data_IF_914837920826
#
_entry.id   IF_914837920826
#
_cell.length_a   1.000
_cell.length_b   1.000
_cell.length_c   1.000
_cell.angle_alpha   90.00
_cell.angle_beta   90.00
_cell.angle_gamma   90.00
#
_symmetry.space_group_name_H-M   'P 1'
#
loop_
_entity.id
_entity.type
_entity.pdbx_description
1 polymer ?
#
# COMPACT_ATOMS: atom_id res chain seq x y z
N UNK A 1 -15.52 17.46 -21.40
CA UNK A 1 -14.66 16.40 -22.08
C UNK A 1 -15.02 15.73 -23.19
N UNK A 2 -14.64 15.39 -24.18
CA UNK A 2 -15.00 13.84 -25.24
C UNK A 2 -14.53 12.56 -24.42
N UNK A 3 -14.92 11.59 -24.23
CA UNK A 3 -14.67 9.99 -23.69
C UNK A 3 -13.34 9.78 -24.18
N UNK A 4 -12.59 10.06 -25.06
CA UNK A 4 -11.17 10.01 -25.14
C UNK A 4 -10.05 10.72 -24.59
N UNK A 5 -10.70 11.77 -24.73
CA UNK A 5 -9.75 13.02 -23.85
C UNK A 5 -9.80 12.61 -21.97
N UNK A 6 -11.17 12.18 -21.72
CA UNK A 6 -11.13 11.68 -20.30
C UNK A 6 -9.80 10.44 -20.27
N UNK A 7 -9.98 9.42 -20.64
CA UNK A 7 -9.22 8.15 -20.38
C UNK A 7 -7.85 8.74 -20.97
N UNK A 8 -7.77 9.57 -21.37
CA UNK A 8 -6.19 9.93 -21.55
C UNK A 8 -5.33 10.64 -20.88
N UNK A 9 -6.75 11.65 -20.05
CA UNK A 9 -6.15 11.97 -18.70
C UNK A 9 -6.06 11.38 -17.59
N UNK A 10 -7.13 10.43 -17.72
CA UNK A 10 -6.86 9.13 -16.31
C UNK A 10 -5.75 8.24 -16.33
N UNK A 11 -5.68 7.71 -17.84
CA UNK A 11 -4.31 7.19 -17.84
C UNK A 11 -2.66 7.98 -17.79
N UNK A 12 -3.03 9.20 -18.00
CA UNK A 12 -1.83 10.42 -17.54
C UNK A 12 -1.71 10.37 -16.21
N UNK A 13 -2.56 10.40 -15.32
CA UNK A 13 -2.56 10.98 -13.93
C UNK A 13 -2.45 9.82 -13.24
N UNK A 14 -2.99 8.35 -13.73
CA UNK A 14 -2.48 7.09 -13.28
C UNK A 14 -1.28 6.71 -13.57
N UNK A 15 -0.37 7.24 -14.22
CA UNK A 15 0.80 6.65 -14.29
C UNK A 15 1.71 7.45 -13.18
N UNK A 16 1.17 8.59 -12.33
CA UNK A 16 1.79 9.03 -10.50
C UNK A 16 1.71 7.86 -9.99
N UNK A 17 0.12 7.11 -9.71
CA UNK A 17 0.05 6.03 -8.96
C UNK A 17 1.07 4.15 -9.64
N UNK A 18 1.29 4.43 -10.85
CA UNK A 18 1.89 3.16 -11.39
C UNK A 18 3.73 3.65 -11.28
N UNK A 19 4.15 4.70 -10.38
CA UNK A 19 5.51 4.79 -10.32
C UNK A 19 5.90 4.95 -8.63
N UNK A 20 4.44 4.90 -8.34
CA UNK A 20 4.26 4.37 -6.78
C UNK A 20 4.43 3.18 -6.48
N UNK A 21 3.41 2.33 -7.30
CA UNK A 21 3.36 0.83 -7.77
C UNK A 21 5.30 0.32 -8.35
N UNK A 22 5.77 0.45 -8.64
CA UNK A 22 6.95 0.14 -9.31
C UNK A 22 8.17 0.53 -8.17
N UNK A 23 8.00 1.58 -7.81
CA UNK A 23 8.75 1.57 -6.35
C UNK A 23 8.32 0.74 -5.26
N UNK A 24 7.29 0.52 -5.04
CA UNK A 24 7.03 -0.53 -3.93
C UNK A 24 7.81 -1.68 -4.48
N UNK A 25 7.46 -2.50 -5.52
CA UNK A 25 8.38 -3.61 -6.09
C UNK A 25 10.11 -3.26 -5.68
N UNK A 26 10.75 -2.24 -6.04
CA UNK A 26 11.68 -1.67 -5.64
C UNK A 26 12.31 -2.58 -4.31
N UNK A 27 11.34 -1.76 -3.66
CA UNK A 27 11.45 -1.60 -1.94
C UNK A 27 10.92 -2.63 -1.54
N UNK A 28 10.04 -3.32 -1.44
CA UNK A 28 9.53 -4.61 -0.67
C UNK A 28 9.45 -5.94 -1.18
N UNK A 29 10.26 -5.70 -2.47
CA UNK A 29 10.63 -6.72 -3.19
C UNK A 29 12.13 -6.94 -3.36
N UNK A 30 12.87 -6.03 -3.97
CA UNK A 30 14.48 -6.44 -4.50
C UNK A 30 15.45 -6.54 -3.02
N UNK A 31 14.97 -4.92 -2.53
CA UNK A 31 15.51 -4.94 -1.63
C UNK A 31 14.95 -5.68 -0.11
N UNK A 32 13.66 -5.79 0.31
CA UNK A 32 13.49 -6.78 1.15
C UNK A 32 14.34 -7.76 1.21
N UNK A 33 14.32 -8.74 -0.09
CA UNK A 33 15.02 -9.97 -0.31
C UNK A 33 16.32 -9.87 -0.11
N UNK A 34 17.50 -9.31 -0.71
CA UNK A 34 18.35 -8.86 -0.73
C UNK A 34 18.92 -8.83 0.98
N UNK A 35 18.34 -8.21 1.72
CA UNK A 35 18.35 -7.28 3.14
C UNK A 35 17.99 -8.73 3.95
N UNK A 36 17.67 -9.76 3.73
CA UNK A 36 16.79 -10.85 4.65
C UNK A 36 17.87 -11.73 4.20
N UNK A 37 17.91 -12.44 2.78
CA UNK A 37 18.34 -13.84 2.20
C UNK A 37 19.76 -13.56 2.14
N UNK A 38 20.25 -12.60 1.40
CA UNK A 38 21.66 -12.25 0.89
C UNK A 38 22.19 -11.69 1.78
N UNK A 39 22.03 -10.40 2.71
CA UNK A 39 22.80 -9.47 3.70
C UNK A 39 22.71 -10.03 4.96
N UNK A 40 22.14 -11.35 5.42
CA UNK A 40 21.22 -11.50 6.90
C UNK A 40 21.01 -10.71 7.74
N UNK A 41 20.26 -9.12 7.21
CA UNK A 41 19.78 -8.43 8.08
C UNK A 41 18.86 -9.34 8.82
N UNK A 42 18.53 -8.85 9.97
CA UNK A 42 17.51 -9.43 11.23
C UNK A 42 15.89 -8.77 10.36
N UNK A 43 14.94 -10.07 9.95
CA UNK A 43 13.70 -9.68 9.47
C UNK A 43 12.85 -8.85 9.86
N UNK A 44 12.85 -8.53 10.97
CA UNK A 44 12.16 -7.55 12.33
C UNK A 44 13.21 -6.30 11.71
N UNK A 45 14.04 -6.32 11.66
CA UNK A 45 14.66 -4.89 11.62
C UNK A 45 14.27 -4.39 10.02
N UNK A 46 14.37 -5.54 9.19
CA UNK A 46 14.16 -4.91 7.49
C UNK A 46 12.68 -4.75 7.58
N UNK A 47 12.09 -5.44 7.77
CA UNK A 47 10.43 -5.11 8.35
C UNK A 47 10.08 -3.96 8.97
N UNK A 48 10.88 -3.66 9.90
CA UNK A 48 10.73 -2.42 10.57
C UNK A 48 11.12 -1.35 9.54
N UNK A 49 12.32 -1.03 8.70
CA UNK A 49 12.15 -0.11 7.48
C UNK A 49 11.94 0.09 6.58
N UNK A 50 10.99 -1.34 6.19
CA UNK A 50 10.17 -0.92 5.20
C UNK A 50 8.99 -0.92 5.46
N UNK A 51 8.19 -1.15 6.46
CA UNK A 51 7.36 -0.91 7.24
C UNK A 51 6.57 0.54 7.85
N UNK A 52 7.80 1.12 8.07
CA UNK A 52 7.96 2.50 8.85
C UNK A 52 7.44 3.55 7.87
N UNK A 53 7.32 3.73 6.38
CA UNK A 53 6.84 4.59 5.73
C UNK A 53 5.44 4.74 5.88
N UNK A 54 4.58 2.97 6.56
CA UNK A 54 3.22 3.85 6.80
C UNK A 54 2.93 4.52 7.57
N UNK A 55 3.96 3.92 8.88
CA UNK A 55 3.48 4.93 10.06
C UNK A 55 3.30 6.50 10.43
N UNK A 56 4.41 6.66 9.34
CA UNK A 56 3.93 8.29 9.12
C UNK A 56 2.83 9.10 8.38
N UNK A 57 1.72 8.25 7.91
CA UNK A 57 0.52 8.44 7.12
C UNK A 57 -0.26 9.46 8.07
N UNK A 58 -0.31 9.79 9.10
CA UNK A 58 -0.97 10.88 10.05
C UNK A 58 -0.56 12.47 9.38
N UNK A 59 0.89 12.33 8.63
CA UNK A 59 1.48 13.77 7.62
C UNK A 59 0.34 14.21 6.90
N UNK A 60 -0.24 12.66 6.33
CA UNK A 60 -1.34 12.96 5.65
C UNK A 60 -1.80 14.42 5.69
N UNK A 61 -2.67 14.61 6.43
CA UNK A 61 -3.40 15.62 6.67
C UNK A 61 -2.96 16.87 6.70
N UNK A 62 -1.75 16.80 7.16
CA UNK A 62 -1.05 18.35 7.14
C UNK A 62 -0.50 18.66 5.77
N UNK A 63 0.14 17.44 5.66
CA UNK A 63 0.05 18.09 3.87
C UNK A 63 -0.88 18.60 2.74
N UNK A 64 -1.72 17.85 3.06
CA UNK A 64 -3.18 18.39 2.32
C UNK A 64 -3.75 19.88 2.98
N UNK A 65 -4.02 20.09 3.99
CA UNK A 65 -4.24 21.55 4.46
C UNK A 65 -2.95 22.32 4.20
N UNK A 66 -1.61 22.21 4.47
CA UNK A 66 -0.67 22.35 3.62
C UNK A 66 -0.23 23.13 2.31
N UNK A 67 -1.01 22.03 1.51
CA UNK A 67 -1.40 22.34 0.07
C UNK A 67 -2.36 23.16 -0.25
N UNK A 68 -3.61 23.20 -0.05
CA UNK A 68 -5.06 24.14 -0.04
C UNK A 68 -4.14 25.62 0.19
N UNK A 69 -3.33 25.78 1.07
CA UNK A 69 -2.59 27.32 1.35
C UNK A 69 -1.42 27.69 0.31
N UNK A 70 -1.28 26.89 -0.05
CA UNK A 70 -0.08 27.44 -1.34
C UNK A 70 -0.30 28.30 -2.11
N UNK A 71 0.30 29.16 -3.04
CA UNK A 71 -0.01 29.54 -4.32
C UNK A 71 1.56 29.77 -5.06
N UNK A 72 1.84 29.54 -5.22
CA UNK A 72 3.18 29.26 -5.69
C UNK A 72 2.89 29.36 -7.22
N UNK A 73 3.30 30.73 -8.09
CA UNK A 73 2.76 31.19 -9.59
C UNK A 73 1.47 30.09 -10.01
N UNK A 74 0.88 31.12 -8.81
CA UNK A 74 -0.56 30.48 -9.18
C UNK A 74 -1.02 29.02 -9.06
N UNK A 75 -0.21 28.04 -9.00
CA UNK A 75 -0.53 26.79 -8.50
C UNK A 75 -0.80 26.59 -7.24
N UNK A 76 -1.43 25.49 -6.61
CA UNK A 76 -1.38 25.24 -5.38
C UNK A 76 -1.02 23.64 -5.04
N UNK A 77 -1.30 22.67 -5.60
CA UNK A 77 -1.45 21.09 -5.33
C UNK A 77 -0.08 20.73 -6.15
N UNK A 78 0.52 21.02 -7.58
CA UNK A 78 1.50 21.32 -8.09
C UNK A 78 2.89 21.13 -7.57
N UNK A 79 3.20 22.11 -6.88
CA UNK A 79 4.99 22.62 -5.98
C UNK A 79 4.79 21.10 -4.94
N UNK A 80 3.43 21.22 -4.03
CA UNK A 80 3.88 19.76 -3.56
C UNK A 80 4.43 18.66 -4.25
N UNK A 81 3.06 18.03 -5.16
CA UNK A 81 3.31 16.95 -6.03
C UNK A 81 4.70 17.09 -6.13
N UNK A 82 5.19 17.86 -7.16
CA UNK A 82 6.87 17.92 -7.55
C UNK A 82 7.67 17.68 -6.36
N UNK A 83 7.68 18.85 -5.27
CA UNK A 83 8.50 18.87 -4.06
C UNK A 83 8.70 17.45 -3.46
N UNK A 84 7.55 16.90 -2.99
CA UNK A 84 7.34 15.67 -2.57
C UNK A 84 8.01 14.26 -3.43
N UNK A 85 7.58 14.70 -4.88
CA UNK A 85 8.18 13.34 -5.74
C UNK A 85 9.67 13.59 -6.04
N UNK A 86 10.78 14.83 -5.83
CA UNK A 86 11.67 15.37 -5.62
C UNK A 86 12.22 14.17 -4.82
N UNK A 87 11.53 14.49 -3.35
CA UNK A 87 12.13 14.08 -2.20
C UNK A 87 11.95 12.19 -2.27
N UNK A 88 10.53 11.96 -2.55
CA UNK A 88 10.69 10.98 -2.30
C UNK A 88 11.93 10.02 -3.38
N UNK A 89 11.81 10.52 -4.61
CA UNK A 89 13.08 9.92 -5.36
C UNK A 89 14.39 10.06 -4.79
N UNK A 90 14.52 10.65 -4.13
CA UNK A 90 16.17 11.10 -3.74
C UNK A 90 16.16 10.07 -2.61
N UNK A 91 15.14 10.26 -1.86
CA UNK A 91 14.98 9.39 -0.64
C UNK A 91 14.96 7.25 -1.09
N UNK A 92 14.60 7.37 -1.97
CA UNK A 92 14.81 5.97 -2.84
C UNK A 92 15.89 5.73 -3.34
N UNK A 93 17.05 7.03 -3.75
CA UNK A 93 18.36 6.41 -3.90
C UNK A 93 18.83 6.63 -2.98
N UNK A 94 19.13 7.77 -1.78
CA UNK A 94 19.53 7.27 -0.45
C UNK A 94 19.62 5.55 -0.30
N UNK A 95 18.22 5.46 -0.20
CA UNK A 95 18.22 3.76 0.90
C UNK A 95 18.65 3.28 -0.63
N UNK A 96 18.80 3.03 -1.90
CA UNK A 96 19.91 2.15 -2.18
C UNK A 96 21.01 2.18 -2.37
N UNK A 97 21.51 3.09 -1.98
CA UNK A 97 23.07 3.24 -1.35
C UNK A 97 23.06 3.24 -0.20
N UNK A 98 22.24 2.92 0.92
CA UNK A 98 22.45 2.70 1.77
C UNK A 98 21.99 1.23 2.17
N UNK A 99 21.31 0.32 1.49
CA UNK A 99 21.05 -1.12 0.82
C UNK A 99 22.75 -1.63 1.03
N UNK A 100 23.01 -1.29 -0.30
CA UNK A 100 24.79 -1.41 -0.34
C UNK A 100 25.36 -1.52 0.54
N UNK A 101 24.88 -0.15 1.26
CA UNK A 101 26.20 -0.28 2.77
C UNK A 101 26.17 -0.86 3.40
N UNK A 102 25.03 -1.61 3.43
CA UNK A 102 24.43 -2.77 4.25
C UNK A 102 24.84 -4.08 4.05
N UNK A 103 25.28 -4.20 2.32
CA UNK A 103 25.77 -5.53 1.58
C UNK A 103 27.66 -5.02 1.85
N UNK A 104 28.07 -4.15 2.18
CA UNK A 104 29.02 -3.89 2.47
C UNK A 104 29.83 -4.78 3.57
N UNK A 105 29.39 -3.92 4.59
CA UNK A 105 29.42 -5.04 6.35
C UNK A 105 28.97 -6.32 6.35
N UNK A 106 28.31 -6.84 5.63
CA UNK A 106 27.74 -8.34 5.55
C UNK A 106 28.53 -9.08 5.06
N UNK A 107 29.24 -8.77 3.88
CA UNK A 107 30.63 -9.38 3.11
C UNK A 107 31.84 -8.97 4.04
N UNK A 108 31.75 -8.18 5.20
CA UNK A 108 33.06 -8.11 6.47
C UNK A 108 33.22 -8.65 6.93
N UNK A 109 31.34 -9.39 7.48
CA UNK A 109 30.96 -10.72 8.39
C UNK A 109 30.77 -9.47 9.81
N UNK A 110 30.83 -7.98 9.76
CA UNK A 110 30.59 -7.22 10.43
C UNK A 110 29.08 -7.20 11.00
N UNK A 111 28.37 -8.12 11.93
CA UNK A 111 26.86 -8.40 12.01
C UNK A 111 26.72 -6.96 12.98
N UNK A 112 27.62 -6.12 13.83
CA UNK A 112 27.07 -4.59 14.46
C UNK A 112 27.16 -3.65 13.33
N UNK A 113 27.87 -3.80 12.67
CA UNK A 113 27.79 -2.79 11.25
C UNK A 113 26.29 -2.88 10.46
N UNK A 114 26.09 -4.26 10.30
CA UNK A 114 24.70 -4.64 9.32
C UNK A 114 23.70 -4.03 10.52
N UNK A 115 23.29 -4.38 11.77
CA UNK A 115 22.12 -3.46 12.57
C UNK A 115 22.24 -2.28 12.53
N UNK A 116 23.60 -1.21 12.75
CA UNK A 116 23.41 -0.26 13.00
C UNK A 116 23.06 0.74 11.37
N UNK A 117 23.87 0.17 10.37
CA UNK A 117 23.29 0.18 8.93
C UNK A 117 21.71 0.37 8.73
N UNK A 118 21.26 -0.86 9.37
CA UNK A 118 19.83 -1.41 9.04
C UNK A 118 18.79 -0.37 10.18
N UNK A 119 19.25 -0.14 11.24
CA UNK A 119 18.89 1.01 11.61
C UNK A 119 18.34 2.52 10.95
N UNK A 120 19.62 3.31 10.01
CA UNK A 120 20.10 4.27 9.62
C UNK A 120 18.83 3.65 8.28
N UNK A 121 18.53 2.85 7.38
CA UNK A 121 17.74 2.59 6.79
C UNK A 121 16.23 2.30 7.10
N UNK A 122 15.77 2.23 8.41
CA UNK A 122 14.59 2.87 8.65
C UNK A 122 14.94 4.23 8.84
N UNK A 123 15.48 4.89 9.28
CA UNK A 123 15.02 6.70 9.79
C UNK A 123 14.83 6.81 8.01
N UNK A 124 15.56 6.03 7.25
CA UNK A 124 15.30 6.79 5.67
C UNK A 124 14.26 6.34 5.27
N UNK A 125 13.69 5.07 5.21
CA UNK A 125 12.14 4.88 5.13
C UNK A 125 10.85 5.73 5.30
N UNK A 126 11.11 6.19 6.87
CA UNK A 126 10.55 7.16 7.93
C UNK A 126 10.07 8.18 7.11
N UNK A 127 11.45 8.77 6.42
CA UNK A 127 11.68 10.28 5.75
C UNK A 127 11.04 9.95 4.37
N UNK A 128 11.18 8.51 3.91
CA UNK A 128 10.64 8.55 2.64
C UNK A 128 9.04 8.28 2.49
N UNK A 129 8.40 7.84 3.54
CA UNK A 129 7.08 7.94 4.21
C UNK A 129 6.54 9.23 4.18
N UNK A 130 7.21 9.89 4.69
CA UNK A 130 6.90 11.30 4.55
C UNK A 130 6.98 12.42 3.53
N UNK A 131 7.84 12.01 2.50
CA UNK A 131 7.91 12.31 1.20
C UNK A 131 7.04 11.88 0.43
N UNK A 132 6.44 10.59 0.59
CA UNK A 132 5.51 9.97 -0.50
C UNK A 132 4.47 10.72 -0.03
N UNK A 133 4.06 11.08 1.39
CA UNK A 133 2.62 11.72 2.02
C UNK A 133 2.42 13.05 1.60
N UNK A 134 3.83 13.43 1.44
CA UNK A 134 3.81 15.17 0.85
C UNK A 134 3.02 15.74 -0.38
N UNK A 135 3.74 13.88 -1.44
CA UNK A 135 3.25 14.37 -3.29
C UNK A 135 1.69 13.44 -2.98
N UNK A 136 1.17 12.31 -2.28
CA UNK A 136 0.33 11.85 -2.97
C UNK A 136 -1.13 12.19 -2.15
N UNK A 137 -0.94 12.88 -1.49
CA UNK A 137 -2.68 13.42 -0.96
C UNK A 137 -2.78 15.17 -1.40
N UNK A 138 -1.87 15.58 -1.65
CA UNK A 138 -2.36 16.74 -2.69
C UNK A 138 -2.63 16.45 -4.73
N UNK A 139 -1.93 14.97 -4.61
CA UNK A 139 -2.41 14.17 -5.62
C UNK A 139 -3.76 13.98 -5.82
N UNK A 140 -4.05 13.58 -4.99
CA UNK A 140 -5.38 12.68 -4.88
C UNK A 140 -6.65 14.13 -4.26
N UNK A 141 -6.21 15.37 -4.12
CA UNK A 141 -6.54 16.17 -4.12
C UNK A 141 -6.91 17.15 -5.04
N UNK A 142 -5.62 16.85 -5.83
CA UNK A 142 -5.82 17.84 -7.71
C UNK A 142 -6.84 16.50 -8.40
N UNK A 143 -6.87 15.47 -8.23
CA UNK A 143 -7.86 14.74 -9.53
C UNK A 143 -9.41 14.93 -8.94
N UNK A 144 -9.72 15.28 -7.42
CA UNK A 144 -10.91 16.24 -6.60
C UNK A 144 -11.07 17.00 -7.86
N UNK A 145 -10.18 17.79 -7.93
CA UNK A 145 -10.15 19.62 -8.52
C UNK A 145 -9.95 19.56 -9.85
N UNK A 146 -9.79 18.63 -10.50
CA UNK A 146 -9.90 18.13 -12.41
C UNK A 146 -10.76 17.40 -12.80
N UNK A 147 -11.57 16.79 -11.58
CA UNK A 147 -12.81 15.91 -11.91
C UNK A 147 -14.37 16.61 -11.88
N UNK A 148 -15.29 16.33 -12.80
CA UNK A 148 -16.58 16.68 -12.42
C UNK A 148 -17.08 15.93 -11.76
N UNK A 149 -18.32 15.69 -10.38
CA UNK A 149 -19.00 14.75 -9.47
C UNK A 149 -19.01 13.16 -10.19
N UNK A 150 -19.48 13.61 -11.64
CA UNK A 150 -20.17 12.43 -12.21
C UNK A 150 -19.28 11.71 -12.51
N UNK A 151 -17.42 12.46 -12.97
CA UNK A 151 -16.20 11.70 -13.93
C UNK A 151 -15.65 11.10 -12.89
N UNK A 152 -15.42 11.53 -11.29
CA UNK A 152 -14.87 11.38 -10.26
C UNK A 152 -14.44 10.34 -9.63
N UNK A 153 -15.55 9.55 -9.46
CA UNK A 153 -15.21 7.52 -9.41
C UNK A 153 -14.67 7.25 -10.68
N UNK A 154 -15.12 7.39 -11.58
CA UNK A 154 -14.37 6.50 -12.72
C UNK A 154 -13.10 6.77 -12.67
N UNK A 155 -12.44 8.40 -12.66
CA UNK A 155 -11.18 8.86 -12.59
C UNK A 155 -10.15 8.42 -11.98
N UNK A 156 -10.69 8.39 -10.39
CA UNK A 156 -10.37 7.74 -9.28
C UNK A 156 -10.52 5.98 -9.40
N UNK A 157 -11.07 5.66 -9.51
CA UNK A 157 -10.64 3.84 -9.61
C UNK A 157 -9.69 3.55 -11.02
N UNK A 158 -9.87 4.43 -11.86
CA UNK A 158 -8.66 3.75 -13.25
C UNK A 158 -7.04 4.51 -12.65
N UNK A 159 -6.93 5.30 -11.33
CA UNK A 159 -6.14 6.16 -11.29
C UNK A 159 -5.41 4.76 -10.21
N UNK A 160 -6.32 4.33 -9.29
CA UNK A 160 -6.02 3.01 -8.02
C UNK A 160 -5.82 2.05 -8.90
N UNK A 161 -6.41 1.84 -10.10
CA UNK A 161 -6.07 0.75 -10.77
C UNK A 161 -4.63 0.10 -10.97
N UNK A 162 -3.88 2.10 -11.73
CA UNK A 162 -2.66 1.90 -12.18
C UNK A 162 -1.80 1.87 -11.07
N UNK A 163 -1.77 1.91 -9.89
CA UNK A 163 -0.84 1.34 -8.86
C UNK A 163 -0.57 -0.20 -9.15
N UNK A 164 -1.83 -1.10 -8.95
CA UNK A 164 -1.54 -2.47 -9.72
C UNK A 164 -1.00 -2.75 -11.03
N UNK A 165 -1.12 -1.96 -11.91
CA UNK A 165 -0.46 -2.01 -12.94
C UNK A 165 0.90 -1.47 -12.94
N UNK A 166 1.41 -0.67 -12.11
CA UNK A 166 3.06 -0.41 -11.96
C UNK A 166 3.61 -1.34 -10.71
N UNK A 167 2.95 -1.92 -10.13
CA UNK A 167 3.44 -3.15 -9.53
C UNK A 167 3.68 -4.07 -10.51
N UNK A 168 2.99 -4.57 -10.97
CA UNK A 168 2.90 -5.80 -12.29
C UNK A 168 3.96 -5.01 -13.28
N UNK A 169 3.78 -4.24 -13.91
CA UNK A 169 4.62 -3.61 -14.82
C UNK A 169 6.40 -3.33 -13.96
N UNK A 170 6.15 -2.88 -12.84
CA UNK A 170 7.86 -2.58 -12.32
C UNK A 170 7.94 -3.43 -12.03
N UNK A 171 7.43 -4.84 -11.39
CA UNK A 171 8.31 -6.23 -11.00
C UNK A 171 9.02 -6.78 -12.48
N UNK A 172 7.68 -6.62 -13.65
CA UNK A 172 8.32 -7.10 -14.69
C UNK A 172 10.11 -6.64 -15.06
N UNK A 173 9.52 -5.10 -15.29
CA UNK A 173 10.71 -4.18 -15.97
C UNK A 173 12.33 -4.09 -15.23
N UNK A 174 12.02 -4.75 -13.89
CA UNK A 174 13.01 -4.30 -12.81
C UNK A 174 13.51 -6.04 -12.77
N UNK A 175 12.96 -6.40 -12.92
CA UNK A 175 13.67 -8.06 -12.86
C UNK A 175 14.16 -8.41 -14.55
N UNK A 176 13.33 -7.64 -15.89
CA UNK A 176 14.02 -7.90 -17.05
C UNK A 176 15.59 -6.77 -16.71
N UNK A 177 15.50 -5.61 -16.15
CA UNK A 177 16.47 -5.11 -15.86
C UNK A 177 17.77 -5.56 -15.46
N UNK A 178 17.45 -6.42 -14.65
CA UNK A 178 18.77 -7.23 -13.52
C UNK A 178 18.62 -8.43 -14.36
N UNK A 179 18.20 -9.01 -15.36
CA UNK A 179 18.14 -9.94 -15.77
C UNK A 179 19.33 -10.88 -16.10
N UNK A 180 20.36 -9.87 -16.25
CA UNK A 180 21.46 -10.73 -17.16
C UNK A 180 22.49 -10.94 -15.84
N UNK A 181 22.18 -10.12 -14.68
CA UNK A 181 23.34 -10.02 -13.20
C UNK A 181 22.69 -10.93 -11.91
N UNK A 182 21.28 -11.23 -12.37
CA UNK A 182 20.32 -12.44 -11.99
C UNK A 182 20.85 -13.88 -12.08
N UNK A 183 21.10 -13.88 -13.61
CA UNK A 183 21.69 -14.86 -14.20
C UNK A 183 22.88 -15.78 -13.87
N UNK A 184 23.93 -14.68 -13.37
CA UNK A 184 25.23 -14.80 -12.46
C UNK A 184 25.54 -15.57 -11.49
N UNK A 185 26.17 -16.60 -11.29
CA UNK A 185 26.52 -17.47 -9.89
C UNK A 185 26.85 -16.16 -8.96
N UNK A 186 27.00 -15.28 -8.91
CA UNK A 186 27.86 -14.08 -7.75
C UNK A 186 27.08 -13.27 -7.41
N UNK A 187 26.78 -12.94 -6.25
CA UNK A 187 26.37 -11.96 -5.77
C UNK A 187 26.56 -10.22 -6.01
N UNK A 188 27.77 -9.99 -6.13
CA UNK A 188 28.30 -8.97 -6.89
C UNK A 188 28.07 -8.47 -8.04
N UNK A 189 27.46 -9.13 -8.84
CA UNK A 189 26.76 -8.77 -10.23
C UNK A 189 25.55 -8.51 -10.11
N UNK A 190 25.23 -9.20 -9.32
CA UNK A 190 23.38 -8.68 -8.65
C UNK A 190 23.66 -7.27 -7.77
N UNK A 191 24.87 -6.88 -6.99
CA UNK A 191 25.12 -5.52 -5.67
C UNK A 191 25.03 -4.85 -7.33
N UNK A 192 26.16 -5.16 -8.14
CA UNK A 192 26.11 -3.98 -9.32
C UNK A 192 25.13 -3.77 -10.11
N UNK A 193 24.09 -4.27 -10.79
CA UNK A 193 22.91 -4.01 -10.91
C UNK A 193 21.78 -3.57 -10.44
N UNK A 194 22.00 -3.54 -9.13
CA UNK A 194 20.97 -3.19 -8.26
C UNK A 194 21.30 -1.52 -8.10
N UNK A 195 23.01 -1.01 -7.99
CA UNK A 195 23.40 0.08 -7.93
C UNK A 195 23.12 0.73 -9.01
N UNK A 196 23.26 0.42 -10.58
CA UNK A 196 23.02 0.74 -11.47
C UNK A 196 21.32 0.98 -11.62
N UNK A 197 20.74 0.17 -11.25
CA UNK A 197 19.21 0.39 -11.34
C UNK A 197 18.57 1.71 -10.38
N UNK A 198 19.41 1.78 -8.79
CA UNK A 198 19.01 2.51 -7.98
C UNK A 198 19.54 4.01 -8.42
N UNK A 199 20.52 4.11 -9.12
CA UNK A 199 20.95 5.07 -10.32
C UNK A 199 20.18 5.42 -11.16
N UNK A 200 19.54 5.39 -11.79
CA UNK A 200 18.54 5.75 -13.19
C UNK A 200 17.06 5.31 -13.07
N UNK A 201 16.37 4.64 -11.95
CA UNK A 201 15.42 4.26 -11.54
C UNK A 201 14.81 5.50 -10.81
N UNK A 202 15.19 6.20 -9.98
CA UNK A 202 14.19 7.63 -9.12
C UNK A 202 14.58 8.79 -10.45
N UNK A 203 15.32 9.16 -11.45
CA UNK A 203 15.53 10.07 -12.62
C UNK A 203 14.14 9.71 -13.27
N UNK A 204 13.61 8.09 -13.84
CA UNK A 204 12.91 7.92 -14.74
C UNK A 204 11.54 8.09 -13.97
N UNK A 205 11.61 7.95 -12.67
CA UNK A 205 10.62 7.95 -11.94
C UNK A 205 9.93 9.32 -11.94
N UNK A 206 10.84 10.11 -11.36
CA UNK A 206 10.90 11.28 -11.31
C UNK A 206 10.21 12.49 -12.86
N UNK A 207 11.12 11.52 -13.70
CA UNK A 207 10.56 12.11 -15.08
C UNK A 207 8.83 11.76 -15.71
N UNK A 208 8.44 10.22 -15.53
CA UNK A 208 6.90 10.25 -14.85
C UNK A 208 6.25 10.94 -14.82
N UNK A 209 6.40 11.13 -13.23
CA UNK A 209 5.79 11.97 -12.53
C UNK A 209 5.60 13.49 -12.91
N UNK A 210 6.31 14.24 -13.22
CA UNK A 210 6.60 15.26 -13.81
C UNK A 210 5.29 15.06 -15.13
N UNK A 211 5.48 14.33 -16.23
CA UNK A 211 4.96 13.88 -17.25
C UNK A 211 3.32 14.09 -17.14
N UNK A 212 3.30 13.27 -15.85
CA UNK A 212 1.82 12.77 -15.62
C UNK A 212 1.35 14.14 -15.04
N UNK A 213 1.33 14.85 -14.68
CA UNK A 213 0.82 16.38 -13.66
C UNK A 213 1.56 17.46 -14.34
N UNK A 214 2.31 17.75 -15.35
CA UNK A 214 2.87 18.80 -15.68
C UNK A 214 1.32 19.60 -16.94
N UNK A 215 0.90 20.50 -16.48
CA UNK A 215 0.11 21.50 -17.12
C UNK A 215 -1.11 21.07 -16.46
N UNK A 216 -1.64 20.12 -16.10
CA UNK A 216 -2.79 19.62 -15.51
C UNK A 216 -3.46 20.34 -14.38
N UNK A 217 -3.35 21.19 -13.34
CA UNK A 217 -3.77 22.01 -12.75
C UNK A 217 -3.98 23.34 -13.53
N UNK A 218 -5.22 24.11 -13.81
CA UNK A 218 -5.38 24.75 -14.21
C UNK A 218 -4.69 26.08 -13.07
N UNK A 219 -4.20 27.32 -13.41
CA UNK A 219 -3.55 28.70 -13.11
C UNK A 219 -4.93 29.31 -12.17
N UNK A 220 -4.88 29.60 -11.18
CA UNK A 220 -5.69 30.16 -10.52
C UNK A 220 -5.29 31.78 -10.78
N UNK A 221 -6.30 32.43 -11.22
CA UNK A 221 -6.35 34.10 -11.26
C UNK A 221 -6.40 35.03 -10.36
N UNK A 222 -5.40 35.98 -9.55
CA UNK A 222 -5.70 36.80 -8.63
C UNK A 222 -6.91 37.42 -8.38
N UNK A 223 -7.74 37.07 -8.97
CA UNK A 223 -9.21 38.09 -8.81
C UNK A 223 -10.59 37.65 -8.75
N UNK A 224 -10.45 36.24 -8.10
CA UNK A 224 -11.51 35.80 -7.85
C UNK A 224 -12.15 35.81 -6.10
N UNK A 225 -11.08 36.59 -5.12
CA UNK A 225 -10.33 36.00 -4.13
C UNK A 225 -10.85 36.24 -3.24
N UNK A 226 -11.95 36.46 -2.98
CA UNK A 226 -13.04 36.22 -1.63
C UNK A 226 -14.14 35.65 -1.40
N UNK A 227 -15.09 35.14 -2.32
CA UNK A 227 -16.40 34.62 -2.55
C UNK A 227 -15.90 33.07 -2.44
N UNK A 228 -14.93 32.24 -2.36
CA UNK A 228 -14.77 30.64 -2.88
C UNK A 228 -14.51 30.12 -1.31
N UNK A 229 -13.70 31.00 -0.36
CA UNK A 229 -12.61 30.89 0.63
C UNK A 229 -13.99 29.97 2.04
N UNK A 230 -15.25 30.58 1.47
CA UNK A 230 -16.06 30.20 2.62
C UNK A 230 -17.36 29.33 2.15
N UNK A 231 -16.91 28.23 0.73
CA UNK A 231 -18.49 27.32 0.73
C UNK A 231 -17.67 26.40 0.09
N UNK A 232 -16.43 25.72 0.21
CA UNK A 232 -16.28 24.49 0.04
C UNK A 232 -15.86 24.06 1.91
N UNK A 233 -15.73 24.08 2.68
CA UNK A 233 -15.50 23.62 3.77
C UNK A 233 -16.78 22.90 3.85
N UNK A 234 -16.69 21.67 3.33
CA UNK A 234 -17.84 20.34 3.72
C UNK A 234 -16.92 20.66 4.31
N UNK A 235 -17.29 20.55 5.70
CA UNK A 235 -17.04 20.17 7.41
C UNK A 235 -15.73 18.93 7.16
N UNK A 236 -14.31 19.61 7.59
CA UNK A 236 -13.09 18.46 7.39
C UNK A 236 -13.57 18.32 9.08
N UNK A 237 -14.04 17.94 9.68
CA UNK A 237 -14.12 17.56 11.09
C UNK A 237 -12.66 17.57 11.51
N UNK A 238 -12.12 17.41 12.13
CA UNK A 238 -10.75 17.35 12.76
C UNK A 238 -10.59 16.11 13.34
N UNK A 239 -9.24 15.96 12.74
CA UNK A 239 -8.88 14.34 13.53
C UNK A 239 -9.30 13.77 14.85
N UNK A 240 -9.54 14.91 15.88
CA UNK A 240 -10.08 14.42 16.90
C UNK A 240 -11.31 14.59 17.44
N UNK A 241 -12.23 15.19 16.57
CA UNK A 241 -13.50 14.86 16.38
C UNK A 241 -14.04 13.67 15.82
N UNK A 242 -12.79 13.12 15.00
CA UNK A 242 -13.49 11.84 14.13
C UNK A 242 -13.08 10.99 14.95
N UNK A 243 -12.22 10.85 15.75
CA UNK A 243 -12.02 9.93 16.93
C UNK A 243 -12.92 9.80 18.09
N UNK A 244 -13.51 11.02 18.09
CA UNK A 244 -14.64 11.21 19.38
C UNK A 244 -15.84 10.87 18.55
N UNK A 245 -16.17 10.93 17.00
CA UNK A 245 -17.19 9.96 16.47
C UNK A 245 -17.03 8.58 16.71
N UNK A 246 -15.78 7.83 16.64
CA UNK A 246 -15.08 6.06 16.26
C UNK A 246 -15.54 5.87 17.59
N UNK A 247 -15.43 6.59 19.29
CA UNK A 247 -15.44 6.50 20.21
C UNK A 247 -16.95 6.41 20.92
N UNK A 248 -17.71 6.98 20.39
CA UNK A 248 -19.43 7.70 20.28
C UNK A 248 -20.48 6.46 20.17
N UNK A 249 -19.56 5.11 19.30
CA UNK A 249 -20.51 3.84 19.05
C UNK A 249 -19.37 3.09 18.86
N UNK A 250 -19.87 2.36 19.69
CA UNK A 250 -19.13 0.82 19.82
C UNK A 250 -19.37 -0.23 18.70
N UNK A 251 -20.14 0.08 17.96
CA UNK A 251 -20.22 -0.82 16.75
C UNK A 251 -19.68 -0.12 15.68
N UNK A 252 -19.15 1.48 15.66
CA UNK A 252 -18.43 2.09 15.06
C UNK A 252 -16.91 1.12 15.01
N UNK A 253 -16.77 1.54 16.59
CA UNK A 253 -15.27 0.96 16.89
C UNK A 253 -15.09 -0.39 16.42
N UNK A 254 -15.98 -1.62 16.46
CA UNK A 254 -16.03 -2.67 15.94
C UNK A 254 -15.82 -2.90 14.79
N UNK A 255 -16.53 -2.24 14.04
CA UNK A 255 -16.12 -2.02 12.35
C UNK A 255 -15.50 -2.38 11.94
N UNK A 256 -14.05 -0.63 12.58
CA UNK A 256 -12.97 -0.18 12.35
C UNK A 256 -12.19 -0.95 12.38
N UNK A 257 -12.18 -2.00 13.98
CA UNK A 257 -11.27 -2.93 14.11
C UNK A 257 -11.31 -4.36 13.38
N UNK A 258 -12.38 -4.52 13.27
CA UNK A 258 -12.93 -5.95 12.06
C UNK A 258 -12.05 -5.66 10.86
N UNK A 259 -12.15 -4.41 10.38
CA UNK A 259 -11.91 -4.18 8.83
C UNK A 259 -10.14 -4.08 9.10
N UNK A 260 -9.53 -3.54 10.22
CA UNK A 260 -8.70 -3.28 10.31
C UNK A 260 -7.04 -4.46 10.67
N UNK A 261 -7.92 -5.54 11.30
CA UNK A 261 -7.55 -6.92 11.42
C UNK A 261 -7.95 -7.45 9.61
N UNK A 262 -8.88 -7.01 9.57
CA UNK A 262 -8.58 -8.00 8.17
C UNK A 262 -7.39 -7.19 7.01
N UNK A 263 -6.97 -5.92 7.01
CA UNK A 263 -6.26 -5.48 6.32
C UNK A 263 -4.80 -5.90 6.77
N UNK A 264 -4.65 -5.80 8.41
CA UNK A 264 -3.45 -6.67 8.80
C UNK A 264 -2.76 -8.27 8.30
N UNK A 265 -4.47 -8.54 8.49
CA UNK A 265 -3.83 -10.29 7.88
C UNK A 265 -3.82 -10.50 6.71
N UNK A 266 -4.41 -9.20 5.74
CA UNK A 266 -4.04 -9.72 3.77
C UNK A 266 -2.66 -9.53 3.85
N UNK A 267 -1.91 -8.08 4.64
CA UNK A 267 -0.77 -7.85 4.02
C UNK A 267 0.30 -8.31 5.21
N UNK A 268 0.15 -9.25 5.78
CA UNK A 268 1.06 -9.93 6.67
C UNK A 268 2.28 -10.03 6.00
N UNK A 269 2.00 -10.79 5.25
CA UNK A 269 2.92 -11.80 4.15
C UNK A 269 4.11 -10.90 3.12
N UNK A 270 3.83 -9.12 3.20
CA UNK A 270 4.70 -8.14 2.63
C UNK A 270 6.00 -8.22 2.83
N UNK A 271 6.29 -8.42 4.19
CA UNK A 271 7.93 -8.22 4.46
C UNK A 271 8.26 -9.52 4.24
N UNK A 272 8.12 -10.99 4.02
CA UNK A 272 8.07 -12.25 3.95
C UNK A 272 8.43 -13.10 2.86
N UNK A 273 6.79 -12.87 2.08
CA UNK A 273 6.85 -13.87 0.40
C UNK A 273 8.05 -14.02 -0.23
N UNK A 274 8.90 -12.79 -0.57
CA UNK A 274 10.01 -13.04 -1.81
C UNK A 274 11.15 -13.45 -0.68
N UNK A 275 11.64 -13.45 0.45
CA UNK A 275 12.82 -14.21 1.29
C UNK A 275 11.94 -15.61 1.29
N UNK A 276 11.08 -15.89 1.13
CA UNK A 276 10.11 -17.34 1.12
C UNK A 276 10.47 -18.05 -0.03
N UNK A 277 10.21 -17.07 -1.22
CA UNK A 277 10.77 -17.93 -2.25
C UNK A 277 12.11 -18.41 -2.85
N UNK A 278 12.77 -17.25 -2.40
CA UNK A 278 14.51 -17.70 -2.48
C UNK A 278 14.82 -18.44 -1.21
N UNK A 279 14.37 -18.90 0.28
CA UNK A 279 14.85 -19.46 1.04
C UNK A 279 14.20 -20.78 0.73
N UNK A 280 13.25 -20.81 0.08
CA UNK A 280 12.73 -22.20 0.24
C UNK A 280 12.14 -23.13 -0.81
N UNK A 281 12.42 -22.41 -1.70
CA UNK A 281 12.94 -22.47 -3.48
C UNK A 281 13.86 -22.49 -4.14
N UNK A 282 14.61 -21.68 -3.29
CA UNK A 282 16.05 -21.61 -4.30
C UNK A 282 16.09 -20.50 -5.60
N UNK A 283 15.09 -19.92 -5.20
CA UNK A 283 14.06 -18.86 -6.43
C UNK A 283 15.38 -17.63 -6.66
N UNK A 284 16.26 -16.96 -7.17
CA UNK A 284 16.93 -16.00 -7.69
C UNK A 284 16.22 -14.54 -7.39
N UNK A 285 16.67 -13.63 -7.09
CA UNK A 285 16.16 -12.02 -6.74
C UNK A 285 15.12 -12.14 -7.92
N UNK A 286 15.33 -12.04 -9.37
CA UNK A 286 14.81 -11.73 -10.53
C UNK A 286 13.46 -12.52 -10.49
N UNK A 287 13.60 -14.06 -9.99
CA UNK A 287 12.34 -14.58 -9.98
C UNK A 287 11.39 -14.38 -8.80
N UNK A 288 11.67 -14.36 -7.82
CA UNK A 288 11.39 -14.17 -6.98
C UNK A 288 10.61 -12.28 -6.55
N UNK A 289 10.93 -11.48 -7.44
CA UNK A 289 10.69 -10.27 -7.50
C UNK A 289 9.34 -10.56 -8.67
N UNK A 290 9.64 -11.05 -9.59
CA UNK A 290 8.72 -11.70 -10.46
C UNK A 290 6.90 -12.25 -9.25
N UNK A 291 7.49 -12.69 -8.33
CA UNK A 291 6.18 -12.88 -7.42
C UNK A 291 4.78 -12.05 -7.20
N UNK A 292 6.20 -10.45 -7.00
CA UNK A 292 4.56 -9.45 -7.15
C UNK A 292 3.83 -9.11 -8.42
N UNK A 293 4.26 -9.86 -9.39
CA UNK A 293 3.64 -9.52 -10.86
C UNK A 293 2.50 -10.46 -10.59
N UNK A 294 2.82 -11.34 -10.10
CA UNK A 294 2.25 -12.80 -10.17
C UNK A 294 0.77 -12.25 -8.88
N UNK A 295 1.05 -12.07 -8.01
CA UNK A 295 0.33 -11.43 -6.92
C UNK A 295 -0.32 -10.31 -7.70
N UNK A 296 0.09 -9.49 -7.87
CA UNK A 296 -0.28 -8.43 -8.44
C UNK A 296 -1.86 -8.54 -9.54
N UNK A 297 -1.51 -9.15 -10.66
CA UNK A 297 -2.36 -9.78 -11.64
C UNK A 297 -3.06 -10.76 -11.14
N UNK A 298 -2.80 -11.59 -9.91
CA UNK A 298 -4.20 -12.09 -9.41
C UNK A 298 -4.92 -11.33 -8.70
N UNK A 299 -4.77 -10.06 -8.01
CA UNK A 299 -5.34 -9.18 -7.25
C UNK A 299 -5.99 -8.33 -8.47
N UNK A 300 -5.88 -7.70 -9.13
CA UNK A 300 -6.38 -7.13 -10.75
C UNK A 300 -7.69 -7.66 -11.01
N UNK A 301 -7.42 -9.12 -11.52
CA UNK A 301 -8.28 -10.03 -11.56
C UNK A 301 -9.70 -10.11 -10.51
N UNK A 302 -9.02 -10.06 -9.59
CA UNK A 302 -9.95 -10.48 -8.27
C UNK A 302 -10.97 -9.20 -8.07
N UNK A 303 -10.54 -7.99 -8.11
CA UNK A 303 -10.91 -6.65 -8.40
C UNK A 303 -11.65 -6.64 -9.49
N UNK A 304 -11.70 -6.77 -10.62
CA UNK A 304 -12.49 -6.92 -11.38
C UNK A 304 -13.62 -7.37 -11.57
N UNK A 305 -13.41 -8.60 -10.91
CA UNK A 305 -14.31 -10.31 -10.74
C UNK A 305 -15.37 -9.56 -9.74
N UNK A 306 -14.73 -8.91 -8.41
CA UNK A 306 -15.95 -8.26 -7.45
C UNK A 306 -16.87 -7.30 -8.35
N UNK A 307 -16.13 -6.58 -9.06
CA UNK A 307 -17.09 -5.30 -9.33
C UNK A 307 -18.44 -6.32 -10.46
N UNK A 308 -17.93 -6.58 -11.32
CA UNK A 308 -19.36 -7.06 -12.35
C UNK A 308 -19.93 -8.50 -12.05
N UNK A 309 -19.51 -9.48 -11.13
CA UNK A 309 -19.98 -10.73 -10.81
C UNK A 309 -20.39 -11.07 -9.70
N UNK A 310 -19.58 -10.89 -8.74
CA UNK A 310 -19.92 -11.25 -7.16
C UNK A 310 -20.40 -9.89 -6.68
N UNK A 311 -20.49 -8.78 -6.17
CA UNK A 311 -21.09 -7.80 -5.53
C UNK A 311 -22.37 -8.05 -6.24
N UNK A 312 -22.99 -7.64 -7.46
CA UNK A 312 -24.31 -7.77 -7.95
C UNK A 312 -24.93 -9.03 -7.31
N UNK A 313 -24.45 -9.83 -7.37
CA UNK A 313 -25.20 -11.16 -6.87
C UNK A 313 -25.13 -11.48 -5.28
N UNK A 314 -24.27 -11.06 -4.55
CA UNK A 314 -24.07 -11.52 -3.31
C UNK A 314 -23.76 -11.11 -2.34
N UNK A 315 -24.30 -9.39 -2.99
CA UNK A 315 -23.73 -8.33 -1.78
C UNK A 315 -22.37 -8.26 -1.20
N UNK A 316 -22.08 -6.74 -1.27
CA UNK A 316 -20.70 -6.44 -0.42
C UNK A 316 -20.48 -7.26 0.93
N UNK A 317 -20.75 -7.56 1.92
CA UNK A 317 -20.82 -8.19 3.23
C UNK A 317 -20.34 -9.59 2.56
N UNK A 318 -20.66 -10.31 2.06
CA UNK A 318 -21.08 -11.90 1.71
C UNK A 318 -19.72 -11.88 1.11
N UNK A 319 -19.72 -10.87 -0.32
CA UNK A 319 -18.42 -11.52 -1.17
C UNK A 319 -16.52 -10.90 -0.09
N UNK A 320 -17.71 -10.10 0.82
CA UNK A 320 -15.98 -9.72 1.37
C UNK A 320 -15.95 -10.84 2.39
N UNK A 321 -16.20 -11.62 2.55
CA UNK A 321 -16.06 -12.61 3.82
C UNK A 321 -15.75 -14.21 2.81
N UNK A 322 -16.10 -14.15 1.67
CA UNK A 322 -15.93 -15.49 0.57
C UNK A 322 -14.45 -14.55 0.62
N UNK A 323 -14.28 -13.52 -0.30
CA UNK A 323 -12.93 -13.08 -0.79
C UNK A 323 -11.92 -13.62 0.61
N UNK A 324 -12.28 -13.47 2.03
CA UNK A 324 -11.28 -13.49 3.52
C UNK A 324 -11.00 -14.72 3.85
N UNK A 325 -12.20 -15.57 3.59
CA UNK A 325 -12.27 -17.04 3.73
C UNK A 325 -11.28 -17.64 2.19
N UNK A 326 -11.59 -17.54 1.39
CA UNK A 326 -10.53 -17.31 0.09
C UNK A 326 -8.70 -17.45 0.11
N UNK A 327 -9.10 -16.52 0.59
CA UNK A 327 -7.65 -15.76 0.99
C UNK A 327 -6.50 -16.29 2.10
N UNK A 328 -7.27 -16.87 3.18
CA UNK A 328 -7.09 -17.84 4.05
C UNK A 328 -6.58 -19.23 3.80
N UNK A 329 -7.68 -19.86 2.41
CA UNK A 329 -7.73 -21.02 2.25
C UNK A 329 -5.87 -20.85 0.99
N UNK A 330 -6.09 -19.89 0.06
CA UNK A 330 -4.86 -20.19 -0.48
C UNK A 330 -3.17 -19.49 -0.12
N UNK A 331 -3.40 -18.98 1.28
CA UNK A 331 -2.29 -18.80 2.31
C UNK A 331 -1.94 -20.00 2.78
N UNK A 332 -2.77 -20.79 3.11
CA UNK A 332 -2.36 -22.46 3.55
C UNK A 332 -1.64 -23.20 2.36
N UNK A 333 -2.22 -22.87 1.17
CA UNK A 333 -1.90 -23.32 0.26
C UNK A 333 -0.31 -22.81 -0.24
N UNK A 334 -0.14 -21.48 0.10
CA UNK A 334 1.67 -21.30 0.24
C UNK A 334 1.93 -22.18 0.78
N UNK A 335 1.74 -22.44 1.96
CA UNK A 335 2.51 -23.38 3.20
C UNK A 335 2.85 -24.93 2.32
N UNK A 336 1.67 -25.54 2.45
CA UNK A 336 1.64 -26.90 1.47
C UNK A 336 2.35 -27.03 0.38
N UNK A 337 2.77 -25.67 -0.43
CA UNK A 337 3.38 -25.85 -1.29
C UNK A 337 4.95 -26.18 -1.29
N UNK A 338 5.33 -25.03 -0.22
CA UNK A 338 6.87 -25.42 0.24
C UNK A 338 6.80 -26.37 1.02
N UNK A 339 5.85 -27.05 1.87
CA UNK A 339 6.01 -28.27 2.64
C UNK A 339 6.46 -29.87 1.07
N UNK A 340 5.90 -29.77 -0.27
CA UNK A 340 5.63 -30.52 -1.15
C UNK A 340 7.10 -29.74 -2.07
N UNK A 341 7.65 -29.13 -1.78
CA UNK A 341 8.72 -28.35 -2.48
C UNK A 341 8.21 -28.25 -3.79
N UNK A 342 6.83 -27.49 -4.50
CA UNK A 342 6.14 -27.29 -5.50
C UNK A 342 6.72 -25.66 -5.65
N UNK A 343 7.26 -25.51 -7.06
CA UNK A 343 7.02 -23.92 -7.32
C UNK A 343 6.03 -23.33 -7.89
N UNK A 344 5.47 -24.25 -8.64
CA UNK A 344 4.30 -24.34 -9.56
C UNK A 344 3.00 -23.89 -8.81
N UNK A 345 3.11 -25.01 -7.17
CA UNK A 345 2.00 -25.13 -6.80
C UNK A 345 1.83 -23.67 -5.93
N UNK A 346 3.14 -23.24 -5.59
CA UNK A 346 3.33 -21.83 -5.12
C UNK A 346 3.21 -20.90 -5.74
N UNK A 347 3.35 -20.77 -6.77
CA UNK A 347 2.89 -19.59 -7.99
C UNK A 347 1.56 -19.35 -7.98
N UNK A 348 0.55 -20.54 -8.58
CA UNK A 348 -0.72 -21.05 -8.36
C UNK A 348 -1.40 -20.34 -7.26
N UNK A 349 -0.73 -20.92 -5.71
CA UNK A 349 -1.35 -20.61 -4.83
C UNK A 349 -1.40 -18.83 -4.59
N UNK A 350 -0.18 -18.31 -4.93
CA UNK A 350 -0.20 -16.80 -5.01
C UNK A 350 -1.01 -15.64 -5.75
N UNK A 351 -1.35 -16.74 -7.44
CA UNK A 351 -1.89 -15.86 -7.64
C UNK A 351 -3.57 -16.16 -7.00
N UNK A 352 -4.12 -17.13 -7.03
CA UNK A 352 -4.93 -17.65 -6.20
C UNK A 352 -5.42 -16.20 -5.06
N UNK A 353 -4.62 -16.31 -4.37
CA UNK A 353 -4.39 -15.66 -2.54
C UNK A 353 -5.03 -14.55 -3.31
N UNK A 354 -3.76 -13.49 -4.51
CA UNK A 354 -4.17 -11.97 -4.89
C UNK A 354 -5.20 -12.21 -5.66
N UNK A 355 -6.09 -12.93 -5.98
CA UNK A 355 -7.54 -12.58 -6.62
C UNK A 355 -8.43 -12.74 -4.95
N UNK A 356 -7.89 -13.35 -4.54
CA UNK A 356 -8.75 -13.69 -3.19
C UNK A 356 -8.81 -12.04 -2.40
N UNK A 357 -7.35 -12.13 -2.45
CA UNK A 357 -7.26 -10.22 -1.40
C UNK A 357 -7.88 -9.21 -2.45
N UNK A 358 -8.06 -9.45 -3.72
CA UNK A 358 -8.20 -8.37 -4.84
C UNK A 358 -10.00 -8.39 -4.45
N UNK A 359 -10.79 -9.45 -4.49
CA UNK A 359 -12.17 -9.74 -4.41
C UNK A 359 -12.51 -8.86 -3.10
N UNK A 360 -11.44 -8.94 -1.65
CA UNK A 360 -12.22 -8.86 -0.24
C UNK A 360 -11.84 -7.31 -0.26
N UNK A 361 -10.83 -7.07 -0.89
CA UNK A 361 -10.41 -5.84 -0.73
C UNK A 361 -11.74 -4.77 -1.22
N UNK A 362 -11.57 -4.80 -2.64
CA UNK A 362 -12.96 -4.21 -3.26
C UNK A 362 -14.50 -4.59 -2.12
N UNK A 363 -14.79 -5.42 -2.36
CA UNK A 363 -16.00 -5.89 -1.34
C UNK A 363 -16.19 -5.18 -0.11
N UNK A 364 -15.08 -4.94 0.85
CA UNK A 364 -14.45 -4.47 1.85
C UNK A 364 -14.80 -2.72 1.26
N UNK A 365 -14.28 -1.99 0.72
CA UNK A 365 -14.57 -0.99 0.06
C UNK A 365 -15.76 -0.39 -0.05
N UNK A 366 -16.42 -1.24 -1.01
CA UNK A 366 -17.75 -0.80 -1.25
C UNK A 366 -18.79 -0.97 -0.28
N UNK A 367 -18.75 -1.73 0.74
CA UNK A 367 -19.65 -1.94 2.42
C UNK A 367 -19.04 -0.97 2.65
N UNK A 368 -17.84 -0.28 3.27
CA UNK A 368 -17.63 0.98 4.03
C UNK A 368 -18.13 1.86 3.36
N UNK A 369 -18.21 2.02 1.49
CA UNK A 369 -18.90 3.25 1.44
C UNK A 369 -20.76 3.04 1.47
N UNK A 370 -20.94 2.22 1.34
CA UNK A 370 -22.29 2.17 1.18
C UNK A 370 -22.74 2.14 2.95
N UNK A 371 -22.05 2.01 3.99
CA UNK A 371 -22.36 2.26 5.36
C UNK A 371 -22.32 4.19 5.62
N UNK A 372 -21.18 4.86 4.67
CA UNK A 372 -20.93 6.29 5.55
C UNK A 372 -22.59 6.95 5.32
N UNK A 373 -22.87 7.78 5.63
CA UNK A 373 -23.68 9.26 5.64
C UNK A 373 -22.67 10.12 4.64
N UNK A 374 -23.79 10.66 3.65
CA UNK A 374 -23.39 11.73 2.90
C UNK A 374 -22.46 12.94 3.83
N UNK A 375 -22.94 13.24 4.95
CA UNK A 375 -22.81 14.50 5.72
C UNK A 375 -21.36 14.08 6.25
N UNK A 376 -21.01 12.88 6.41
CA UNK A 376 -19.68 12.79 7.69
C UNK A 376 -18.77 11.78 6.19
N UNK A 377 -19.10 11.80 5.03
CA UNK A 377 -18.13 10.93 3.89
C UNK A 377 -16.83 11.16 3.65
N UNK A 378 -16.51 12.60 3.57
CA UNK A 378 -15.22 13.24 4.20
C UNK A 378 -14.45 12.20 5.54
N UNK A 379 -14.84 12.74 6.12
CA UNK A 379 -14.20 12.26 7.69
C UNK A 379 -13.92 10.58 7.93
N UNK A 380 -14.86 9.91 7.22
CA UNK A 380 -14.75 8.47 7.57
C UNK A 380 -13.64 7.88 6.67
N UNK A 381 -13.83 8.69 5.20
CA UNK A 381 -13.11 8.29 4.09
C UNK A 381 -11.04 8.68 4.53
N UNK A 382 -10.99 9.60 5.47
CA UNK A 382 -10.01 10.11 5.99
C UNK A 382 -9.22 9.12 7.11
N UNK A 383 -9.88 8.71 8.62
CA UNK A 383 -9.91 7.81 9.01
C UNK A 383 -9.67 6.39 8.79
N UNK A 384 -11.09 6.33 7.81
CA UNK A 384 -9.79 4.95 6.89
C UNK A 384 -8.29 4.40 6.50
N UNK A 385 -8.51 5.64 5.73
CA UNK A 385 -7.51 5.66 4.68
C UNK A 385 -6.00 5.72 5.74
N UNK A 386 -6.15 6.45 6.97
CA UNK A 386 -5.36 6.13 7.93
C UNK A 386 -5.02 4.93 8.63
N UNK A 387 -6.33 4.06 9.52
CA UNK A 387 -6.43 3.20 9.66
C UNK A 387 -5.43 1.88 8.47
N UNK A 388 -6.30 2.32 7.36
CA UNK A 388 -5.90 1.29 6.41
C UNK A 388 -3.75 1.41 6.35
N UNK A 389 -3.48 2.46 6.56
CA UNK A 389 -2.01 2.39 6.20
C UNK A 389 -1.73 2.01 7.43
N UNK A 390 -1.82 2.16 8.84
CA UNK A 390 -1.10 1.32 10.26
C UNK A 390 -1.69 0.12 9.98
N UNK A 391 -3.24 0.12 9.62
CA UNK A 391 -2.89 -1.73 9.92
C UNK A 391 -2.00 -2.47 8.66
N UNK A 392 -1.34 -1.87 7.54
CA UNK A 392 -0.78 -2.55 6.26
C UNK A 392 0.86 -2.11 7.12
N UNK A 393 0.89 -1.21 7.26
CA UNK A 393 2.38 -0.68 7.89
C UNK A 393 2.32 -1.13 9.30
N UNK A 394 1.72 -2.09 10.14
CA UNK A 394 1.96 -3.00 11.50
C UNK A 394 2.26 -4.48 11.02
N UNK A 395 1.55 -4.44 9.80
CA UNK A 395 1.14 -6.05 9.27
C UNK A 395 2.62 -6.37 8.76
N UNK A 396 3.65 -4.93 7.96
CA UNK A 396 4.36 -5.80 7.62
C UNK A 396 5.74 -5.85 7.94
N UNK A 397 5.48 -4.38 9.26
CA UNK A 397 6.49 -4.83 10.68
C UNK A 397 6.37 -6.49 11.67
N UNK A 398 4.78 -6.70 11.75
CA UNK A 398 4.72 -8.29 12.25
C UNK A 398 5.33 -8.85 11.51
N UNK A 399 4.96 -9.45 10.00
CA UNK A 399 5.65 -10.39 9.21
C UNK A 399 7.13 -10.81 9.70
N UNK A 400 7.99 -9.93 9.74
CA UNK A 400 8.96 -9.49 9.72
C UNK A 400 9.34 -10.05 11.40
N UNK A 401 8.75 -9.75 12.13
CA UNK A 401 9.54 -9.89 13.92
C UNK A 401 8.44 -11.23 13.90
N UNK A 402 7.84 -11.44 13.50
CA UNK A 402 6.73 -12.87 13.14
C UNK A 402 8.46 -13.94 12.81
N UNK A 403 8.24 -13.61 11.57
CA UNK A 403 9.97 -14.17 11.10
C UNK A 403 10.99 -14.57 11.58
N UNK A 404 11.33 -13.54 12.52
CA UNK A 404 12.84 -13.16 13.09
C UNK A 404 12.15 -14.13 14.49
N UNK A 405 10.82 -13.87 15.21
CA UNK A 405 10.89 -14.46 16.38
C UNK A 405 10.90 -16.24 15.95
N UNK A 406 9.97 -16.66 15.27
CA UNK A 406 9.74 -18.24 14.83
C UNK A 406 11.59 -18.61 14.46
N UNK A 407 12.45 -17.93 13.73
CA UNK A 407 13.88 -18.19 13.21
C UNK A 407 14.33 -18.39 14.74
N UNK A 408 14.37 -17.29 15.70
CA UNK A 408 15.11 -17.70 17.09
C UNK A 408 14.80 -18.92 17.53
N UNK A 409 13.47 -19.29 17.27
CA UNK A 409 12.92 -20.40 17.83
C UNK A 409 13.34 -21.54 17.38
N UNK A 410 13.17 -21.70 16.18
CA UNK A 410 13.64 -22.56 14.72
C UNK A 410 15.31 -22.95 14.74
N UNK A 411 16.19 -22.12 15.42
CA UNK A 411 17.47 -22.09 15.06
C UNK A 411 17.66 -21.45 13.70
N UNK A 412 17.13 -20.96 13.04
CA UNK A 412 17.15 -20.48 11.77
C UNK A 412 16.38 -19.69 10.93
N UNK A 413 16.37 -18.17 10.58
CA UNK A 413 15.16 -17.59 10.27
C UNK A 413 15.00 -17.97 9.20
N UNK A 414 15.88 -18.71 7.76
CA UNK A 414 15.77 -19.30 6.67
C UNK A 414 14.87 -20.70 6.48
N UNK A 415 14.33 -21.29 7.53
CA UNK A 415 14.00 -22.44 7.41
C UNK A 415 12.39 -22.32 7.12
N UNK A 416 11.83 -23.20 6.82
CA UNK A 416 10.41 -23.69 6.40
C UNK A 416 9.29 -23.47 7.48
N UNK A 417 10.16 -24.12 8.36
CA UNK A 417 8.67 -23.87 9.60
C UNK A 417 8.55 -22.32 10.13
N UNK A 418 9.59 -21.46 10.34
CA UNK A 418 9.62 -19.79 10.58
C UNK A 418 8.93 -19.57 9.50
N UNK A 419 8.94 -19.91 7.77
CA UNK A 419 8.25 -18.79 7.13
C UNK A 419 6.68 -19.45 7.41
N UNK A 420 6.35 -20.89 7.51
CA UNK A 420 5.13 -21.50 7.56
C UNK A 420 4.31 -21.07 8.60
N UNK A 421 5.33 -20.64 9.64
CA UNK A 421 4.58 -20.12 11.32
C UNK A 421 3.83 -18.29 10.94
N UNK A 422 4.48 -17.80 10.09
CA UNK A 422 4.06 -16.52 9.83
C UNK A 422 2.72 -16.62 8.85
N UNK A 423 2.72 -17.59 7.47
CA UNK A 423 1.89 -17.96 6.60
C UNK A 423 0.61 -18.50 7.36
N UNK A 424 0.86 -19.33 8.57
CA UNK A 424 -0.84 -19.84 9.39
C UNK A 424 -1.00 -18.77 10.51
N UNK A 425 -0.19 -17.57 10.78
CA UNK A 425 -0.94 -16.87 11.70
C UNK A 425 -1.74 -15.79 10.40
N UNK A 426 -1.06 -15.75 9.65
CA UNK A 426 -1.79 -14.71 8.51
C UNK A 426 -3.20 -15.71 8.44
N UNK A 427 -3.28 -16.74 7.97
CA UNK A 427 -4.38 -17.74 7.47
C UNK A 427 -5.32 -17.49 8.44
N UNK A 428 -5.06 -18.25 10.38
CA UNK A 428 -5.75 -17.65 11.30
C UNK A 428 -6.46 -16.30 11.33
N UNK A 429 -5.79 -15.26 11.51
CA UNK A 429 -6.10 -13.80 11.22
C UNK A 429 -7.67 -13.54 10.07
N UNK A 430 -7.09 -14.22 9.00
CA UNK A 430 -8.30 -13.75 8.09
C UNK A 430 -9.69 -14.77 8.48
N UNK A 431 -9.32 -15.74 9.09
CA UNK A 431 -10.32 -16.62 9.56
C UNK A 431 -11.09 -16.04 11.02
N UNK A 432 -10.27 -15.48 11.52
CA UNK A 432 -10.69 -14.56 12.25
C UNK A 432 -11.70 -13.24 12.21
N UNK A 433 -10.69 -12.52 11.03
CA UNK A 433 -11.52 -11.15 10.58
C UNK A 433 -12.62 -11.73 10.13
N UNK A 434 -12.71 -12.69 9.26
CA UNK A 434 -14.28 -12.95 8.22
C UNK A 434 -15.14 -13.59 9.67
N UNK A 435 -15.00 -14.67 10.14
CA UNK A 435 -15.79 -14.34 11.61
C UNK A 435 -16.41 -13.33 11.88
N UNK A 436 -15.31 -12.56 12.29
CA UNK A 436 -16.09 -11.01 12.85
C UNK A 436 -17.11 -10.38 12.20
N UNK A 437 -16.62 -10.24 10.91
CA UNK A 437 -17.50 -9.47 9.72
C UNK A 437 -19.17 -10.29 9.64
N UNK A 438 -18.93 -11.60 10.12
CA UNK A 438 -20.28 -12.07 10.13
C UNK A 438 -21.34 -11.67 11.18
N UNK A 439 -20.51 -10.77 12.49
CA UNK A 439 -21.09 -10.32 13.38
C UNK A 439 -21.30 -8.84 13.02
N UNK A 440 -21.21 -8.08 12.52
CA UNK A 440 -21.51 -6.74 11.78
C UNK A 440 -22.76 -6.75 10.92
N UNK A 441 -23.41 -5.49 12.31
CA UNK A 441 -24.77 -5.84 11.64
C UNK A 441 -24.68 -4.44 10.91
N UNK A 442 -24.63 -4.26 9.81
CA UNK A 442 -24.85 -3.22 8.95
C UNK A 442 -26.03 -2.58 8.41
N UNK A 443 -27.41 -2.88 9.16
CA UNK A 443 -28.44 -2.16 9.21
C UNK A 443 -28.61 -1.40 10.31
N UNK A 444 -27.83 -1.77 11.29
CA UNK A 444 -27.60 -1.33 12.66
C UNK A 444 -26.77 -0.24 13.27
N UNK A 445 -25.50 -0.35 12.01
CA UNK A 445 -24.27 0.59 11.77
C UNK A 445 -25.20 1.83 11.07
N UNK A 446 -26.03 1.53 10.04
CA UNK A 446 -26.46 2.84 9.05
C UNK A 446 -27.56 3.63 10.19
N UNK A 447 -28.38 2.99 10.63
CA UNK A 447 -29.21 3.44 11.59
C UNK A 447 -28.67 4.09 12.65
N UNK A 448 -27.29 4.06 13.54
CA UNK A 448 -26.83 4.70 14.60
C UNK A 448 -25.58 5.76 14.04
N UNK A 449 -25.20 5.76 12.79
CA UNK A 449 -24.67 6.78 11.62
C UNK A 449 -25.95 8.14 11.42
N UNK A 450 -26.75 7.43 11.42
CA UNK A 450 -28.15 8.73 11.13
C UNK A 450 -28.42 9.36 12.56
N UNK A 451 -28.78 8.71 13.22
CA UNK A 451 -28.91 9.28 14.44
C UNK A 451 -28.04 10.03 15.14
N UNK A 452 -26.71 9.69 15.29
CA UNK A 452 -25.62 10.69 15.40
C UNK A 452 -25.34 11.96 14.57
N UNK A 453 -25.93 11.94 13.28
CA UNK A 453 -26.20 12.71 12.72
C UNK A 453 -26.79 13.86 12.87
N UNK A 454 -28.31 13.36 13.09
CA UNK A 454 -29.38 13.81 13.85
C UNK A 454 -29.40 14.73 14.83
N UNK A 455 -28.77 14.38 16.16
CA UNK A 455 -28.05 14.78 17.32
C UNK A 455 -26.88 15.92 16.97
N UNK A 456 -26.07 15.97 16.21
CA UNK A 456 -25.14 16.98 15.90
C UNK A 456 -25.42 17.95 15.28
N UNK A 457 -26.51 17.79 14.35
CA UNK A 457 -26.98 19.02 13.62
C UNK A 457 -28.35 19.71 14.59
N UNK A 458 -28.88 18.86 15.53
CA UNK A 458 -29.54 19.51 16.31
C UNK A 458 -28.93 20.36 17.29
N UNK A 459 -27.74 20.09 17.83
CA UNK A 459 -26.68 20.55 18.69
C UNK A 459 -26.47 21.91 17.72
N UNK A 460 -26.13 21.87 16.52
CA UNK A 460 -25.39 23.24 15.62
C UNK A 460 -26.71 24.28 15.64
N UNK A 461 -27.78 23.78 15.93
CA UNK A 461 -29.19 24.91 15.27
C UNK A 461 -29.21 25.73 16.67
N UNK A 462 -29.24 25.50 17.75
CA UNK A 462 -29.06 25.77 19.08
C UNK A 462 -28.18 26.82 19.67
#
# INVERSE_FOLDING_TARGET
MGSARFIALSLRLGLFQACLGALSVLTLGIFNRLLIDEFEVPAALTALALGSQQLVAFTRVWFGQRSDRCRWRGLRRTPFILGGAAAFCTLTWVAGRTVLWIAEASQQGDSSSVVIRGLVLAVVFLLYGLAISASSTPFAALLVDVSTEKQRPALVSVVWSMLMVGIVAGAILLSAFLGSSCASAGIDAVISGVDRLVSVAPWVIFTLVVVSIAGVEPRQSSQLTNAETGKSTEQEISLGAAWQVLRSSPQVGYFFAVLSLFTFSLFLQEAVLEPYGGAVFGMDVCTTTRLNAIWGVGTLVGIASTGFLLTPRLGAQRTALLGGLLSACFVLGIVVAGALDSEALFRTALFLFGAAAGISTNASLTLMLGLTSPLMAGTFIGVWGLAQAYARGLATISGGALLSGFGTLMGSQNSFAAYAGVFIIQAIGLLVAGLLLLRVDTKMFQRKVETALSSILANELD
#
